data_IF_088505494022
#
_entry.id   IF_088505494022
#
_cell.length_a   1.000
_cell.length_b   1.000
_cell.length_c   1.000
_cell.angle_alpha   90.00
_cell.angle_beta   90.00
_cell.angle_gamma   90.00
#
_symmetry.space_group_name_H-M   'P 1'
#
loop_
_entity.id
_entity.type
_entity.pdbx_description
1 polymer ?
#
# COMPACT_ATOMS: atom_id res chain seq x y z
N UNK A 1 -29.30 50.49 24.55
CA UNK A 1 -30.61 49.64 25.09
C UNK A 1 -29.37 48.60 24.65
N UNK A 2 -28.37 48.22 25.43
CA UNK A 2 -28.02 47.43 26.23
C UNK A 2 -28.54 46.12 25.97
N UNK A 3 -27.60 44.80 25.76
CA UNK A 3 -26.40 44.39 26.71
C UNK A 3 -25.03 43.48 26.11
N UNK A 4 -24.03 44.16 26.34
CA UNK A 4 -22.99 42.83 26.25
C UNK A 4 -23.19 41.77 27.50
N UNK A 5 -23.04 40.50 26.84
CA UNK A 5 -22.70 39.32 28.34
C UNK A 5 -21.06 39.76 28.63
N UNK A 6 -21.09 40.29 29.59
CA UNK A 6 -19.98 40.27 30.60
C UNK A 6 -18.85 38.60 31.23
N UNK A 7 -17.93 38.57 30.50
CA UNK A 7 -17.07 37.95 31.53
C UNK A 7 -16.95 37.60 32.98
N UNK A 8 -17.58 37.00 33.23
CA UNK A 8 -17.19 36.57 35.08
C UNK A 8 -16.09 35.69 35.30
N UNK A 9 -15.51 35.63 36.20
CA UNK A 9 -14.20 34.74 36.84
C UNK A 9 -14.97 33.86 37.99
N UNK A 10 -14.99 32.84 38.53
CA UNK A 10 -14.89 31.82 39.49
C UNK A 10 -14.30 30.94 39.85
N UNK A 11 -13.78 31.06 40.99
CA UNK A 11 -12.40 30.68 41.64
C UNK A 11 -12.26 28.79 41.52
N UNK A 12 -10.81 28.18 41.56
CA UNK A 12 -10.51 27.10 41.30
C UNK A 12 -10.95 26.35 43.04
N UNK A 13 -11.66 25.61 43.03
CA UNK A 13 -11.73 24.39 44.39
C UNK A 13 -10.61 23.42 44.06
N UNK A 14 -9.43 23.86 44.71
CA UNK A 14 -8.59 22.14 45.36
C UNK A 14 -9.32 21.59 46.16
N UNK A 15 -9.95 20.64 46.02
CA UNK A 15 -9.87 19.62 46.78
C UNK A 15 -10.04 17.74 46.80
N UNK A 16 -9.02 17.94 46.73
CA UNK A 16 -8.20 16.32 46.92
C UNK A 16 -8.47 15.12 47.86
N UNK A 17 -9.18 14.64 47.63
CA UNK A 17 -9.73 13.16 48.21
C UNK A 17 -8.83 11.95 48.47
N UNK A 18 -7.91 11.81 48.80
CA UNK A 18 -7.64 10.48 48.78
C UNK A 18 -8.43 9.25 49.54
N UNK A 19 -8.87 8.06 48.85
CA UNK A 19 -9.70 7.10 50.12
C UNK A 19 -8.43 5.98 49.66
N UNK A 20 -7.46 5.60 51.13
CA UNK A 20 -6.97 4.40 51.32
C UNK A 20 -8.18 3.93 52.16
N UNK A 21 -8.62 2.48 51.58
CA UNK A 21 -8.79 1.49 52.17
C UNK A 21 -8.13 -0.04 52.00
N UNK A 22 -7.45 -0.43 53.57
CA UNK A 22 -6.73 -1.85 54.11
C UNK A 22 -8.08 -1.83 54.63
N UNK A 23 -8.39 -3.19 54.38
CA UNK A 23 -8.51 -4.96 55.33
C UNK A 23 -8.27 -5.96 53.94
N UNK A 24 -7.46 -6.60 54.39
CA UNK A 24 -7.04 -8.06 54.16
C UNK A 24 -7.99 -8.89 55.02
N UNK A 25 -7.68 -10.13 54.34
CA UNK A 25 -7.79 -11.77 54.51
C UNK A 25 -7.69 -12.83 53.75
N UNK A 26 -7.04 -13.85 54.18
CA UNK A 26 -6.86 -15.00 52.88
C UNK A 26 -8.38 -15.76 53.01
N UNK A 27 -8.04 -16.37 51.50
CA UNK A 27 -8.34 -17.88 51.43
C UNK A 27 -7.90 -18.47 50.18
N UNK A 28 -7.21 -19.52 50.77
CA UNK A 28 -6.04 -20.06 49.45
C UNK A 28 -7.47 -21.25 48.83
N UNK A 29 -7.49 -21.43 47.36
CA UNK A 29 -8.35 -22.92 46.94
C UNK A 29 -7.70 -22.84 46.03
N UNK A 30 -6.99 -23.99 45.22
CA UNK A 30 -5.89 -24.81 45.14
C UNK A 30 -7.27 -25.10 43.46
N UNK A 31 -7.31 -24.65 42.44
CA UNK A 31 -7.80 -25.79 41.44
C UNK A 31 -7.41 -26.05 40.28
N UNK A 32 -6.52 -27.29 39.63
CA UNK A 32 -6.56 -27.42 38.39
C UNK A 32 -6.15 -27.03 37.20
N UNK A 33 -5.18 -27.07 36.52
CA UNK A 33 -4.59 -26.93 35.51
C UNK A 33 -5.32 -26.97 34.53
N UNK A 34 -5.19 -26.17 32.88
CA UNK A 34 -5.99 -26.41 31.64
C UNK A 34 -4.12 -26.75 31.16
N UNK A 35 -3.71 -27.92 30.80
CA UNK A 35 -3.02 -28.52 30.07
C UNK A 35 -3.51 -28.50 28.76
N UNK A 36 -3.31 -28.33 27.35
CA UNK A 36 -3.85 -28.66 26.26
C UNK A 36 -4.84 -28.94 25.52
N UNK A 37 -5.18 -28.30 24.68
CA UNK A 37 -5.45 -28.70 23.35
C UNK A 37 -4.95 -27.97 22.08
N UNK A 38 -3.65 -28.68 22.43
CA UNK A 38 -3.13 -29.21 20.82
C UNK A 38 -3.90 -29.58 20.15
N UNK A 39 -4.90 -29.47 19.24
CA UNK A 39 -5.66 -30.00 18.88
C UNK A 39 -5.28 -30.05 17.37
N UNK A 40 -4.92 -31.44 16.68
CA UNK A 40 -4.63 -31.11 14.82
C UNK A 40 -5.80 -30.30 14.32
N UNK A 41 -5.19 -29.26 13.74
CA UNK A 41 -6.52 -28.51 12.59
C UNK A 41 -7.18 -29.80 12.03
N UNK A 42 -8.33 -29.72 12.05
CA UNK A 42 -9.44 -31.00 11.24
C UNK A 42 -9.15 -30.61 10.06
N UNK A 43 -8.14 -31.61 9.56
CA UNK A 43 -8.49 -32.08 8.20
C UNK A 43 -9.91 -32.00 7.75
N UNK A 44 -10.19 -31.08 6.76
CA UNK A 44 -11.37 -31.13 6.24
C UNK A 44 -11.72 -32.16 5.32
N UNK A 45 -12.35 -32.72 5.77
CA UNK A 45 -13.07 -34.46 5.45
C UNK A 45 -13.37 -33.94 4.22
N UNK A 46 -12.52 -34.48 3.10
CA UNK A 46 -13.32 -34.52 2.08
C UNK A 46 -15.01 -34.69 2.07
N UNK A 47 -15.44 -33.65 1.72
CA UNK A 47 -17.20 -34.03 1.59
C UNK A 47 -17.77 -35.06 0.73
N UNK A 48 -17.45 -36.41 1.01
CA UNK A 48 -17.99 -37.91 0.34
C UNK A 48 -18.88 -37.36 -0.20
N UNK A 49 -19.63 -36.57 -1.36
CA UNK A 49 -20.68 -36.94 -2.08
C UNK A 49 -21.65 -37.92 -2.39
N UNK A 50 -20.93 -39.23 -2.37
CA UNK A 50 -21.57 -40.44 -2.42
C UNK A 50 -21.76 -40.54 -3.48
N UNK A 51 -20.85 -40.11 -4.87
CA UNK A 51 -20.96 -40.10 -6.00
C UNK A 51 -19.67 -40.54 -6.57
N UNK A 52 -19.83 -42.01 -7.40
CA UNK A 52 -18.91 -42.60 -8.35
C UNK A 52 -18.28 -41.48 -8.81
N UNK A 53 -16.55 -41.79 -8.74
CA UNK A 53 -16.12 -40.52 -9.70
C UNK A 53 -15.98 -42.15 -11.24
N UNK A 54 -16.60 -40.70 -12.01
CA UNK A 54 -15.72 -41.33 -12.98
C UNK A 54 -15.00 -40.79 -14.02
N UNK A 55 -14.35 -41.99 -14.51
CA UNK A 55 -12.73 -41.55 -15.03
C UNK A 55 -12.87 -40.72 -15.87
N UNK A 56 -12.65 -39.13 -16.74
CA UNK A 56 -12.46 -39.10 -17.83
C UNK A 56 -11.86 -39.89 -18.88
N UNK A 57 -12.44 -39.68 -20.39
CA UNK A 57 -11.51 -40.39 -21.77
C UNK A 57 -9.89 -39.66 -21.65
N UNK A 58 -9.88 -38.45 -21.19
CA UNK A 58 -8.92 -37.61 -21.61
C UNK A 58 -7.90 -38.03 -20.11
N UNK A 59 -8.15 -38.73 -18.90
CA UNK A 59 -7.37 -38.80 -17.31
C UNK A 59 -5.74 -39.03 -17.99
N UNK A 60 -5.48 -39.42 -19.09
CA UNK A 60 -4.11 -39.80 -19.38
C UNK A 60 -3.41 -38.44 -19.93
N UNK A 61 -4.04 -37.65 -20.89
CA UNK A 61 -3.63 -36.84 -21.50
C UNK A 61 -2.95 -35.43 -20.25
N UNK A 62 -1.28 -35.20 -20.87
CA UNK A 62 -0.40 -34.27 -20.00
C UNK A 62 -1.40 -33.23 -19.32
N UNK A 63 -2.21 -32.35 -20.17
CA UNK A 63 -2.82 -31.04 -19.92
C UNK A 63 -3.63 -31.93 -18.98
N UNK A 64 -4.39 -32.40 -18.80
CA UNK A 64 -6.04 -33.00 -17.49
C UNK A 64 -4.54 -33.27 -16.54
N UNK A 65 -3.71 -34.57 -16.73
CA UNK A 65 -2.56 -34.51 -15.40
C UNK A 65 -2.05 -33.20 -14.60
N UNK A 66 -1.87 -32.14 -15.43
CA UNK A 66 -0.82 -31.02 -14.88
C UNK A 66 -2.45 -30.45 -13.94
N UNK A 67 -3.26 -30.07 -14.90
CA UNK A 67 -4.09 -29.52 -14.64
C UNK A 67 -5.01 -29.93 -12.97
N UNK A 68 -4.73 -31.03 -12.84
CA UNK A 68 -5.75 -31.86 -11.61
C UNK A 68 -4.43 -32.04 -10.50
N UNK A 69 -3.17 -31.84 -10.55
CA UNK A 69 -1.89 -31.43 -9.69
C UNK A 69 -2.00 -29.97 -9.27
N UNK A 70 -2.33 -29.49 -10.49
CA UNK A 70 -2.30 -27.67 -10.21
C UNK A 70 -3.31 -27.29 -8.92
N UNK A 71 -4.66 -27.90 -9.20
CA UNK A 71 -5.73 -27.89 -8.22
C UNK A 71 -5.64 -28.63 -7.10
N UNK A 72 -5.39 -29.61 -6.84
CA UNK A 72 -4.54 -30.28 -5.84
C UNK A 72 -3.75 -29.33 -4.96
N UNK A 73 -2.64 -28.98 -5.34
CA UNK A 73 -2.11 -27.73 -5.04
C UNK A 73 -2.82 -26.64 -4.32
N UNK A 74 -3.54 -26.22 -5.20
CA UNK A 74 -4.24 -25.13 -4.90
C UNK A 74 -4.89 -25.03 -3.43
N UNK A 75 -5.50 -26.26 -3.53
CA UNK A 75 -6.46 -26.82 -2.48
C UNK A 75 -6.06 -26.94 -1.28
N UNK A 76 -4.63 -27.31 -0.94
CA UNK A 76 -3.85 -27.24 0.16
C UNK A 76 -3.20 -25.74 0.88
N UNK A 77 -3.38 -24.69 0.04
CA UNK A 77 -2.91 -23.37 0.26
C UNK A 77 -3.60 -22.75 1.06
N UNK A 78 -3.37 -22.94 2.87
CA UNK A 78 -3.99 -22.17 3.43
C UNK A 78 -2.96 -21.39 4.60
N UNK A 79 -2.61 -20.27 4.49
CA UNK A 79 -2.60 -19.46 5.86
C UNK A 79 -2.20 -18.19 5.21
N UNK A 80 -2.80 -17.26 5.49
CA UNK A 80 -2.27 -15.80 6.18
C UNK A 80 -1.84 -15.48 7.29
N UNK A 81 -0.08 -15.52 7.53
CA UNK A 81 0.66 -15.29 8.80
C UNK A 81 0.36 -13.18 8.53
N UNK A 82 0.81 -12.56 9.88
CA UNK A 82 1.10 -11.48 9.21
C UNK A 82 2.38 -11.55 8.63
N UNK A 83 2.39 -10.51 7.60
CA UNK A 83 3.39 -10.24 6.83
C UNK A 83 4.76 -9.30 7.83
N UNK A 84 6.25 -9.94 7.54
CA UNK A 84 7.27 -8.91 8.30
C UNK A 84 7.40 -7.97 7.17
N UNK A 85 7.47 -8.29 6.24
CA UNK A 85 7.79 -7.33 4.46
C UNK A 85 6.67 -7.36 4.03
N UNK A 86 7.17 -6.40 3.10
CA UNK A 86 5.68 -5.74 2.43
C UNK A 86 6.36 -5.28 0.86
N UNK A 87 6.65 -6.26 -0.11
CA UNK A 87 7.30 -5.69 -1.57
C UNK A 87 6.05 -5.40 -2.59
N UNK A 88 6.17 -4.36 -3.15
CA UNK A 88 5.39 -3.91 -4.29
C UNK A 88 6.14 -3.81 -5.47
N UNK A 89 5.43 -4.50 -6.44
CA UNK A 89 6.23 -4.27 -7.92
C UNK A 89 5.79 -3.77 -8.80
N UNK A 90 5.83 -2.32 -9.43
CA UNK A 90 4.77 -1.63 -10.19
C UNK A 90 5.23 -1.82 -11.17
N UNK A 91 4.48 -2.02 -12.54
CA UNK A 91 4.76 -2.30 -13.99
C UNK A 91 3.56 -1.03 -14.77
N UNK A 92 4.35 0.37 -14.50
CA UNK A 92 3.89 1.68 -14.66
C UNK A 92 3.26 1.16 -16.37
N UNK A 93 2.06 1.39 -16.91
CA UNK A 93 1.55 0.90 -17.78
C UNK A 93 1.33 -0.30 -18.68
N UNK A 94 1.39 -1.14 -17.42
CA UNK A 94 1.87 -2.88 -17.79
C UNK A 94 0.37 -3.45 -17.98
N UNK A 95 -0.60 -2.98 -18.56
CA UNK A 95 -2.36 -3.82 -18.53
C UNK A 95 -2.26 -5.28 -18.81
N UNK A 96 -3.37 -6.29 -19.23
CA UNK A 96 -3.21 -7.57 -19.81
C UNK A 96 -2.35 -8.06 -20.63
N UNK A 97 -2.82 -6.84 -21.79
CA UNK A 97 -2.45 -7.11 -22.90
C UNK A 97 -0.68 -7.13 -23.01
N UNK A 98 -0.06 -5.93 -22.01
CA UNK A 98 1.10 -6.31 -22.36
C UNK A 98 1.75 -6.78 -21.09
N UNK A 99 1.17 -7.81 -20.52
CA UNK A 99 1.81 -8.83 -19.69
C UNK A 99 1.70 -10.05 -20.93
N UNK A 100 0.37 -9.97 -21.34
CA UNK A 100 0.63 -11.48 -22.77
C UNK A 100 1.41 -11.25 -23.85
N UNK A 101 2.00 -10.06 -23.96
CA UNK A 101 2.83 -10.14 -25.15
C UNK A 101 4.28 -9.47 -24.52
N UNK A 102 4.82 -9.41 -23.21
CA UNK A 102 5.86 -9.62 -22.58
C UNK A 102 5.97 -11.15 -22.57
N UNK A 103 5.08 -11.90 -21.85
CA UNK A 103 5.30 -13.29 -22.02
C UNK A 103 5.53 -13.66 -22.76
N UNK A 104 5.04 -14.28 -24.54
CA UNK A 104 5.05 -14.43 -25.58
C UNK A 104 6.74 -13.76 -26.02
N UNK A 105 7.38 -12.54 -25.89
CA UNK A 105 8.23 -12.38 -25.85
C UNK A 105 9.77 -13.45 -25.30
N UNK A 106 9.29 -12.61 -24.07
CA UNK A 106 10.48 -13.49 -23.11
C UNK A 106 10.22 -15.56 -23.28
N UNK A 107 9.52 -16.05 -23.52
CA UNK A 107 9.25 -17.28 -24.40
C UNK A 107 10.13 -17.67 -25.57
N UNK A 108 10.29 -16.82 -26.43
CA UNK A 108 10.36 -17.16 -27.92
C UNK A 108 11.95 -16.51 -27.60
N UNK A 109 12.40 -15.61 -26.40
CA UNK A 109 14.14 -14.92 -26.67
C UNK A 109 14.21 -16.72 -25.93
N UNK A 110 13.88 -17.29 -25.31
CA UNK A 110 14.51 -18.63 -24.81
C UNK A 110 14.46 -19.80 -25.62
N UNK A 111 13.97 -20.00 -26.81
CA UNK A 111 13.76 -20.85 -27.69
C UNK A 111 12.39 -21.30 -27.30
N UNK A 112 11.69 -20.87 -26.84
CA UNK A 112 10.04 -21.55 -26.56
C UNK A 112 9.32 -21.09 -27.53
N UNK A 113 7.62 -21.93 -27.88
CA UNK A 113 6.79 -21.38 -28.18
C UNK A 113 6.62 -19.87 -27.79
N UNK A 114 6.44 -19.31 -26.86
CA UNK A 114 5.86 -18.32 -26.34
C UNK A 114 4.90 -18.39 -25.32
N UNK A 115 3.94 -18.93 -26.13
CA UNK A 115 2.57 -19.27 -25.30
C UNK A 115 2.30 -20.45 -24.14
N UNK A 116 3.25 -20.84 -24.36
CA UNK A 116 3.68 -21.86 -23.07
C UNK A 116 4.22 -21.76 -22.07
N UNK A 117 5.05 -20.33 -22.07
CA UNK A 117 6.15 -19.69 -21.43
C UNK A 117 5.38 -18.83 -20.10
N UNK A 118 5.87 -19.13 -19.19
CA UNK A 118 5.40 -18.45 -17.77
C UNK A 118 6.24 -17.02 -17.43
N UNK A 119 5.58 -16.46 -17.41
CA UNK A 119 6.86 -14.86 -16.49
C UNK A 119 6.60 -15.76 -14.94
N UNK A 120 7.62 -15.23 -14.28
CA UNK A 120 7.63 -15.64 -12.40
C UNK A 120 6.08 -15.06 -12.22
N UNK A 121 5.78 -13.52 -12.27
CA UNK A 121 4.42 -13.69 -11.57
C UNK A 121 3.39 -13.70 -12.01
N UNK A 122 3.30 -14.73 -13.23
CA UNK A 122 2.38 -15.35 -13.67
C UNK A 122 2.69 -16.90 -12.36
N UNK A 123 3.42 -17.14 -11.69
CA UNK A 123 3.89 -17.90 -10.87
C UNK A 123 2.61 -17.64 -9.59
N UNK A 124 2.95 -16.49 -9.40
CA UNK A 124 2.00 -16.28 -8.10
C UNK A 124 0.30 -16.88 -7.43
N UNK A 125 0.21 -17.25 -6.18
CA UNK A 125 -0.92 -17.73 -5.91
C UNK A 125 -2.30 -16.75 -6.41
N UNK A 126 -1.87 -15.58 -6.26
CA UNK A 126 -3.38 -14.43 -6.19
C UNK A 126 -3.60 -13.80 -7.31
N UNK A 127 -4.40 -13.57 -8.29
CA UNK A 127 -4.13 -12.85 -9.04
C UNK A 127 -5.51 -12.03 -8.97
N UNK A 128 -5.81 -10.71 -9.17
CA UNK A 128 -7.24 -9.97 -8.96
C UNK A 128 -7.11 -8.86 -9.97
N UNK A 129 -8.57 -8.28 -10.69
CA UNK A 129 -8.37 -7.35 -11.51
C UNK A 129 -8.83 -5.98 -10.58
N UNK A 130 -7.84 -5.58 -10.87
CA UNK A 130 -8.16 -3.28 -9.99
C UNK A 130 -8.71 -2.64 -11.33
N UNK A 131 -9.98 -1.68 -10.93
CA UNK A 131 -10.52 -0.88 -11.78
C UNK A 131 -9.58 0.61 -11.19
N UNK A 132 -9.18 1.51 -12.03
CA UNK A 132 -7.86 2.33 -11.99
C UNK A 132 -8.45 3.39 -12.44
N UNK A 133 -10.06 3.82 -12.71
CA UNK A 133 -10.44 5.10 -12.79
C UNK A 133 -10.17 5.83 -11.37
N UNK A 134 -9.37 7.51 -11.85
CA UNK A 134 -9.48 8.21 -10.92
C UNK A 134 -10.54 9.28 -10.56
N UNK A 135 -10.57 9.72 -9.10
CA UNK A 135 -11.95 10.58 -9.07
C UNK A 135 -12.37 11.65 -9.93
N UNK A 136 -11.83 12.25 -10.51
CA UNK A 136 -11.92 13.24 -12.06
C UNK A 136 -11.55 12.27 -12.90
N UNK A 137 -11.45 11.05 -13.21
CA UNK A 137 -10.95 11.07 -14.66
C UNK A 137 -11.74 9.70 -14.79
N UNK A 138 -12.39 8.73 -16.05
CA UNK A 138 -11.82 7.25 -16.03
C UNK A 138 -10.85 6.61 -16.94
N UNK A 139 -10.01 7.71 -17.34
CA UNK A 139 -8.74 7.00 -17.59
C UNK A 139 -7.92 8.21 -16.41
N UNK A 140 -7.08 7.39 -15.78
CA UNK A 140 -6.41 7.82 -15.20
C UNK A 140 -5.01 8.00 -15.36
N UNK A 141 -3.80 8.48 -14.31
CA UNK A 141 -2.28 8.53 -14.71
C UNK A 141 -1.80 8.02 -13.55
N UNK A 142 -0.52 7.97 -13.33
CA UNK A 142 0.46 7.45 -12.81
C UNK A 142 0.19 8.35 -11.79
N UNK A 143 -0.11 9.56 -11.33
CA UNK A 143 0.13 10.08 -9.86
C UNK A 143 -1.43 9.32 -9.26
N UNK A 144 -2.64 9.42 -9.73
CA UNK A 144 -3.82 9.46 -8.94
C UNK A 144 -3.66 7.78 -8.75
N UNK A 145 -3.14 6.92 -9.48
CA UNK A 145 -3.17 5.52 -9.17
C UNK A 145 -2.18 5.04 -8.61
N UNK A 146 -1.15 5.76 -8.33
CA UNK A 146 -0.01 5.09 -7.30
C UNK A 146 -0.47 6.24 -5.72
N UNK A 147 -0.87 6.94 -5.89
CA UNK A 147 -1.92 6.93 -4.43
C UNK A 147 -2.42 6.54 -3.95
N UNK A 148 -3.58 6.41 -4.91
CA UNK A 148 -4.38 5.16 -4.56
C UNK A 148 -4.31 3.51 -3.91
N UNK A 149 -3.02 3.19 -4.77
CA UNK A 149 -2.18 1.97 -3.99
C UNK A 149 -1.31 1.91 -2.78
N UNK A 150 -1.01 3.18 -2.47
CA UNK A 150 -0.07 3.53 -1.71
C UNK A 150 -1.07 3.75 -0.50
N UNK A 151 -1.73 4.62 -0.04
CA UNK A 151 -2.52 5.43 0.48
C UNK A 151 -4.13 5.01 0.82
N UNK A 152 -4.27 4.09 0.20
CA UNK A 152 -5.71 3.62 0.22
C UNK A 152 -6.75 4.36 -0.50
N UNK A 153 -6.70 5.38 -1.02
CA UNK A 153 -7.50 6.62 -1.16
C UNK A 153 -7.60 6.81 -2.89
N UNK A 154 -8.65 7.17 -3.67
CA UNK A 154 -8.55 7.37 -4.81
C UNK A 154 -8.23 9.32 -4.72
N UNK A 155 -7.63 9.44 -6.03
CA UNK A 155 -7.82 11.03 -6.28
C UNK A 155 -8.00 11.41 -7.40
N UNK A 156 -7.45 13.03 -7.28
CA UNK A 156 -7.73 13.78 -8.84
C UNK A 156 -6.34 13.45 -9.88
N UNK A 157 -6.57 13.50 -11.03
CA UNK A 157 -5.59 13.28 -12.14
C UNK A 157 -4.29 14.22 -11.65
N UNK A 158 -3.22 13.98 -11.44
CA UNK A 158 -1.86 14.51 -11.80
C UNK A 158 -1.76 15.07 -10.05
N UNK A 159 -2.36 14.73 -9.06
CA UNK A 159 -2.00 14.72 -7.71
C UNK A 159 -1.34 13.85 -6.97
N UNK A 160 -0.09 14.16 -5.79
CA UNK A 160 0.49 13.22 -5.33
C UNK A 160 0.04 13.36 -3.69
N UNK A 161 -0.26 12.31 -2.69
CA UNK A 161 -0.25 12.22 -1.49
C UNK A 161 -1.48 12.90 -1.17
N UNK A 162 -2.55 13.48 -1.88
CA UNK A 162 -3.62 14.01 -1.47
C UNK A 162 -5.17 13.16 -1.97
N UNK A 163 -5.92 13.68 -0.74
CA UNK A 163 -7.62 13.35 -1.30
C UNK A 163 -8.12 13.80 -2.29
N UNK A 164 -9.03 13.39 -2.69
CA UNK A 164 -9.75 14.26 -3.81
C UNK A 164 -10.34 15.24 -3.62
N UNK A 165 -10.42 16.06 -2.29
CA UNK A 165 -10.71 17.34 -1.81
C UNK A 165 -9.36 18.39 -2.27
N UNK A 166 -8.15 18.12 -2.70
CA UNK A 166 -7.20 18.84 -3.02
C UNK A 166 -7.42 19.24 -4.42
N UNK A 167 -6.98 20.45 -4.76
CA UNK A 167 -7.13 21.77 -5.83
C UNK A 167 -5.92 21.16 -7.30
N UNK A 168 -5.78 20.72 -7.86
CA UNK A 168 -4.69 20.40 -8.81
C UNK A 168 -3.86 21.86 -9.17
N UNK A 169 -2.66 21.55 -9.27
CA UNK A 169 -2.19 22.83 -9.34
C UNK A 169 -2.09 24.00 -8.56
N UNK A 170 -2.77 23.59 -7.53
CA UNK A 170 -2.91 24.95 -6.63
C UNK A 170 -2.42 24.14 -5.28
N UNK A 171 -1.13 24.34 -4.65
CA UNK A 171 -0.35 24.01 -3.44
C UNK A 171 -1.67 24.29 -2.19
N UNK A 172 -1.70 25.90 -1.98
CA UNK A 172 -2.43 26.34 -1.04
C UNK A 172 -3.42 26.34 -0.70
N UNK A 173 -4.22 25.81 -1.85
CA UNK A 173 -5.80 25.30 -1.54
C UNK A 173 -5.89 23.41 -1.84
N UNK A 174 -4.19 22.99 -1.68
CA UNK A 174 -4.38 21.15 -1.12
C UNK A 174 -4.63 21.54 0.34
N UNK A 175 -3.74 22.58 1.35
CA UNK A 175 -3.16 22.11 2.67
C UNK A 175 -4.54 21.34 3.03
N UNK A 176 -4.44 20.74 4.06
CA UNK A 176 -5.17 20.24 4.93
C UNK A 176 -6.09 18.98 4.30
N UNK A 177 -5.65 18.79 3.13
CA UNK A 177 -6.21 17.34 2.48
C UNK A 177 -5.13 15.94 2.43
N UNK A 178 -3.71 16.29 3.14
CA UNK A 178 -3.09 15.40 2.49
C UNK A 178 -3.51 14.41 3.14
N UNK A 179 -2.80 12.81 2.55
CA UNK A 179 -2.98 11.22 3.10
C UNK A 179 -1.45 11.07 3.52
N UNK A 180 -1.46 10.14 4.19
CA UNK A 180 -0.36 9.15 4.43
C UNK A 180 -0.34 7.70 3.61
N UNK A 181 0.20 8.04 2.65
CA UNK A 181 0.97 6.76 2.33
C UNK A 181 1.46 5.19 3.44
N UNK A 182 1.45 4.09 2.91
CA UNK A 182 1.80 2.86 3.94
C UNK A 182 3.35 3.23 4.40
N UNK A 183 4.48 4.14 3.17
CA UNK A 183 5.18 3.97 3.66
C UNK A 183 5.48 5.47 5.09
N UNK A 184 4.83 6.38 4.73
CA UNK A 184 4.56 7.28 5.78
C UNK A 184 4.37 6.32 7.26
N UNK A 185 3.20 5.57 7.33
CA UNK A 185 2.90 4.71 8.13
C UNK A 185 4.13 3.32 8.41
N UNK A 186 4.98 3.20 7.71
CA UNK A 186 6.26 2.20 8.01
C UNK A 186 7.27 3.08 8.81
N UNK A 187 7.44 4.22 8.17
CA UNK A 187 8.33 4.82 8.90
C UNK A 187 8.17 5.39 10.35
N UNK A 188 7.04 5.99 10.36
CA UNK A 188 6.24 6.57 11.74
C UNK A 188 6.05 5.07 12.75
N UNK A 189 6.22 3.34 12.13
CA UNK A 189 6.46 2.71 13.20
C UNK A 189 7.90 1.83 13.44
N UNK A 190 8.56 2.69 12.41
CA UNK A 190 10.03 2.25 12.60
C UNK A 190 10.62 1.25 11.82
N UNK A 191 9.88 0.72 10.90
CA UNK A 191 10.21 -0.16 10.09
C UNK A 191 10.83 0.59 8.41
N UNK A 192 11.82 -0.26 8.15
CA UNK A 192 12.53 0.46 7.03
C UNK A 192 11.88 0.50 5.34
N UNK A 193 12.69 1.27 4.96
CA UNK A 193 11.69 1.75 3.58
C UNK A 193 12.25 1.99 2.65
N UNK A 194 12.04 1.58 1.70
CA UNK A 194 12.91 1.99 0.22
C UNK A 194 12.33 1.64 -1.28
N UNK A 195 12.47 2.70 -2.11
CA UNK A 195 12.37 2.76 -3.31
C UNK A 195 12.73 2.43 -4.29
N UNK A 196 13.06 1.45 -5.33
CA UNK A 196 13.53 1.32 -6.70
C UNK A 196 13.33 1.81 -7.57
N UNK A 197 13.30 2.51 -8.83
CA UNK A 197 12.64 2.69 -9.95
C UNK A 197 13.67 2.72 -11.31
N UNK A 198 13.25 2.68 -12.51
CA UNK A 198 13.95 2.85 -13.67
C UNK A 198 13.73 3.86 -13.84
N UNK A 199 12.83 4.94 -13.53
CA UNK A 199 12.19 6.82 -13.49
C UNK A 199 12.96 7.47 -13.03
N UNK A 200 12.71 8.60 -13.02
CA UNK A 200 13.36 9.66 -11.74
C UNK A 200 12.51 9.10 -10.39
N UNK A 201 13.08 9.32 -9.44
CA UNK A 201 13.11 9.00 -8.17
C UNK A 201 11.75 10.31 -7.54
N UNK A 202 11.52 11.41 -8.56
CA UNK A 202 10.63 12.53 -8.17
C UNK A 202 9.46 12.40 -9.31
N UNK A 203 9.87 11.32 -9.95
CA UNK A 203 8.28 10.76 -10.83
C UNK A 203 7.29 10.71 -9.90
N UNK A 204 6.27 10.86 -10.68
CA UNK A 204 4.61 10.31 -9.98
C UNK A 204 4.72 8.87 -9.34
N UNK A 205 5.35 7.51 -9.57
CA UNK A 205 4.88 6.66 -8.93
C UNK A 205 5.69 6.14 -7.62
N UNK A 206 7.21 6.48 -7.75
CA UNK A 206 8.11 6.75 -6.59
C UNK A 206 7.63 8.02 -5.68
N UNK A 207 7.11 9.27 -6.43
CA UNK A 207 6.57 9.64 -5.53
C UNK A 207 5.92 10.47 -4.62
N UNK A 208 4.76 9.45 -5.04
CA UNK A 208 3.55 9.36 -4.39
C UNK A 208 3.58 8.55 -3.38
N UNK A 209 4.86 7.71 -2.63
CA UNK A 209 5.33 7.09 -1.03
C UNK A 209 5.84 8.01 -0.48
N UNK A 210 5.94 9.27 -0.45
CA UNK A 210 6.76 10.46 0.05
C UNK A 210 6.08 12.15 0.37
N UNK A 211 5.61 12.32 -0.85
CA UNK A 211 5.27 13.62 -1.91
C UNK A 211 3.37 13.95 -1.56
N UNK A 212 3.24 14.97 -1.17
CA UNK A 212 2.39 15.22 -0.63
C UNK A 212 2.21 16.74 -1.87
N UNK A 213 1.51 16.73 -3.24
CA UNK A 213 2.19 17.40 -4.10
C UNK A 213 0.89 17.73 -5.18
N UNK A 214 0.55 19.22 -5.05
CA UNK A 214 -0.82 19.35 -6.17
C UNK A 214 -0.35 19.07 -7.68
N UNK A 215 0.55 19.03 -8.19
CA UNK A 215 0.87 18.58 -9.26
C UNK A 215 2.05 17.91 -9.46
N UNK A 216 1.54 16.53 -10.13
CA UNK A 216 2.95 15.20 -10.27
C UNK A 216 4.13 15.93 -11.43
N UNK A 217 3.99 17.92 -11.51
CA UNK A 217 5.17 18.27 -12.38
C UNK A 217 6.21 18.86 -11.48
N UNK A 218 5.63 19.29 -10.05
CA UNK A 218 6.80 20.03 -9.27
C UNK A 218 7.70 19.24 -9.11
N UNK A 219 8.51 18.46 -10.12
CA UNK A 219 9.54 17.28 -9.53
C UNK A 219 10.72 18.63 -8.78
N UNK A 220 10.85 19.98 -8.81
CA UNK A 220 12.09 20.63 -8.52
C UNK A 220 10.95 21.43 -8.41
N UNK A 221 12.38 23.14 -8.10
CA UNK A 221 11.99 23.59 -7.65
C UNK A 221 11.61 25.06 -9.10
N UNK A 222 12.27 24.53 -9.83
CA UNK A 222 11.93 25.46 -11.44
C UNK A 222 10.90 25.42 -12.38
N UNK A 223 10.16 24.01 -12.09
CA UNK A 223 8.66 23.55 -11.95
C UNK A 223 7.26 24.56 -11.67
N UNK A 224 7.72 25.01 -9.97
CA UNK A 224 6.61 25.44 -9.04
C UNK A 224 6.05 26.45 -9.71
N UNK A 225 6.83 27.65 -10.27
CA UNK A 225 6.28 29.10 -10.91
C UNK A 225 5.85 29.57 -9.74
N UNK A 226 5.04 30.41 -9.66
CA UNK A 226 4.04 31.21 -8.51
C UNK A 226 3.73 30.39 -7.48
N UNK A 227 3.77 29.27 -7.19
CA UNK A 227 3.57 28.45 -5.82
C UNK A 227 4.84 28.68 -5.31
N UNK A 228 5.92 28.28 -6.01
CA UNK A 228 6.92 28.82 -4.69
C UNK A 228 7.19 29.91 -3.97
N UNK A 229 6.51 30.97 -4.49
CA UNK A 229 5.67 32.21 -3.39
C UNK A 229 4.88 31.89 -2.43
N UNK A 230 4.16 30.90 -2.56
CA UNK A 230 3.63 30.71 -1.80
C UNK A 230 4.11 29.38 -0.79
N UNK A 231 5.16 28.95 -1.00
CA UNK A 231 5.97 28.29 -0.10
C UNK A 231 5.88 27.14 0.32
N UNK A 232 5.50 26.68 -1.58
CA UNK A 232 5.43 25.51 -2.03
C UNK A 232 6.61 24.77 -1.95
N UNK A 233 6.90 23.29 -1.37
CA UNK A 233 8.32 22.69 -1.60
C UNK A 233 7.92 21.66 -2.69
N UNK A 234 8.83 21.28 -3.60
CA UNK A 234 8.71 20.47 -4.90
C UNK A 234 9.05 19.46 -4.44
N UNK A 235 9.07 18.09 -5.63
CA UNK A 235 8.93 16.92 -4.62
C UNK A 235 10.27 16.56 -4.15
N UNK A 236 11.13 17.23 -5.00
CA UNK A 236 13.04 16.85 -4.22
C UNK A 236 13.32 16.80 -3.47
N UNK A 237 12.66 18.42 -2.78
CA UNK A 237 12.95 19.00 -1.52
C UNK A 237 12.23 17.99 -0.40
N UNK A 238 10.92 17.28 -0.93
CA UNK A 238 10.17 16.39 0.11
C UNK A 238 10.19 15.52 0.40
N UNK A 239 11.24 14.99 -0.76
CA UNK A 239 11.97 13.85 -0.22
C UNK A 239 13.33 13.55 0.88
N UNK A 240 13.60 14.80 0.69
CA UNK A 240 14.70 14.92 1.64
C UNK A 240 14.79 15.62 2.85
N UNK A 241 13.27 16.29 2.87
CA UNK A 241 12.64 16.95 4.30
C UNK A 241 11.15 16.22 4.69
N UNK A 242 11.54 14.73 4.28
CA UNK A 242 10.65 13.63 4.72
C UNK A 242 10.15 13.69 6.23
N UNK A 243 8.95 13.98 6.80
CA UNK A 243 8.61 14.24 7.67
C UNK A 243 8.00 12.86 8.44
N UNK A 244 8.63 11.56 7.73
CA UNK A 244 7.92 10.25 8.42
C UNK A 244 9.41 9.97 8.93
N UNK A 245 9.22 9.10 10.21
CA UNK A 245 10.75 8.20 10.79
C UNK A 245 11.92 8.98 10.34
N UNK A 246 13.22 8.14 9.74
CA UNK A 246 14.52 9.25 9.60
C UNK A 246 14.31 8.80 8.06
N UNK A 247 13.94 8.75 7.18
CA UNK A 247 13.74 8.77 6.18
C UNK A 247 14.26 7.37 4.77
N UNK A 248 14.31 7.32 4.11
CA UNK A 248 14.59 5.67 2.89
C UNK A 248 15.85 5.19 3.83
N UNK A 249 15.58 3.89 3.52
CA UNK A 249 17.09 3.41 3.78
C UNK A 249 17.77 3.15 2.46
N UNK A 250 17.16 3.28 1.66
CA UNK A 250 17.27 2.70 -0.11
C UNK A 250 16.38 3.63 -0.49
N UNK A 251 17.11 4.57 -1.74
CA UNK A 251 16.20 5.42 -2.72
C UNK A 251 17.28 5.10 -3.83
N UNK A 252 16.72 4.05 -4.86
CA UNK A 252 17.24 4.01 -6.21
C UNK A 252 16.53 4.33 -7.33
N UNK A 253 17.51 5.17 -8.23
CA UNK A 253 16.66 5.45 -9.53
C UNK A 253 17.28 6.80 -10.42
N UNK A 254 16.95 7.28 -11.51
CA UNK A 254 16.98 8.52 -12.24
C UNK A 254 16.58 9.83 -11.31
N UNK A 255 16.62 11.04 -11.74
CA UNK A 255 16.47 12.02 -11.93
C UNK A 255 17.34 13.04 -11.23
N UNK A 256 18.69 12.56 -10.99
CA UNK A 256 19.87 13.60 -10.37
C UNK A 256 19.51 14.98 -10.38
N UNK A 257 19.26 15.44 -11.94
CA UNK A 257 18.97 16.74 -11.91
C UNK A 257 18.52 17.50 -11.14
N UNK A 258 17.29 17.03 -10.68
CA UNK A 258 16.27 17.59 -9.99
C UNK A 258 16.37 18.59 -8.32
N UNK A 259 18.00 17.11 -7.73
CA UNK A 259 18.44 17.81 -7.10
C UNK A 259 20.11 18.47 -6.85
N UNK A 260 19.91 19.15 -8.08
CA UNK A 260 21.17 20.35 -8.26
C UNK A 260 20.89 21.38 -8.82
N UNK A 261 21.41 22.44 -8.64
CA UNK A 261 21.49 23.37 -8.68
C UNK A 261 21.31 23.76 -10.47
N UNK A 262 20.47 24.71 -11.44
CA UNK A 262 20.89 25.16 -12.32
C UNK A 262 22.47 25.23 -12.27
N UNK A 263 23.14 25.36 -13.50
CA UNK A 263 24.41 25.74 -14.16
C UNK A 263 23.90 27.02 -14.64
#
# INVERSE_FOLDING_TARGET
MLDEPQLTHQPRDDSMKIAHFFSGLLASTVLAGCATSTGPAAMMQNADYGRAVHTPKQAADPYYMTARERVAARAEMRSAKSAKNVIIFIGDGMGISTITAGRIYAGQKQGLDGESYQLTMETFPNAALSKTYAHDGQVSDSASTAVAIMSGVKTNVATLGFTKDARPNNCAGSLGHEVESVFDIAENEGLATGIVSTARITHATPGATYAHSASRNWENDGHLGAQADAGCKDIAAQMIDWAAGDGFEIAMGGGRSNFMKSD
#
